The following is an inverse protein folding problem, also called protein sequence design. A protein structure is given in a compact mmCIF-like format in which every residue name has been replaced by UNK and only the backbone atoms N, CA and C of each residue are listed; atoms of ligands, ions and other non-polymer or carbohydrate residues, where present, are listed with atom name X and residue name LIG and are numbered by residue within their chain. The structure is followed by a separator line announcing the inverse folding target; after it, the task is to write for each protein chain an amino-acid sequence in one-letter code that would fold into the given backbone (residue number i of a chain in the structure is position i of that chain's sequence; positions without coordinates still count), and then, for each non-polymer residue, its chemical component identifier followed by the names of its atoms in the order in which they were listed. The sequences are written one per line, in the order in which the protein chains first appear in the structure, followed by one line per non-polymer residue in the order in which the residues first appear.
data_IF_595521303175
#
_entry.id   IF_595521303175
#
_cell.length_a   1.000
_cell.length_b   1.000
_cell.length_c   1.000
_cell.angle_alpha   90.00
_cell.angle_beta   90.00
_cell.angle_gamma   90.00
#
_symmetry.space_group_name_H-M   'P 1'
#
loop_
_entity.id
_entity.type
_entity.pdbx_description
1 polymer ?
#
# COMPACT_ATOMS: atom_id res chain seq x y z
N UNK A 1 9.49 2.21 -38.29
CA UNK A 1 8.42 2.42 -36.97
C UNK A 1 9.86 1.73 -35.86
N UNK A 2 9.95 2.46 -34.55
CA UNK A 2 11.03 2.43 -33.84
C UNK A 2 9.70 1.84 -32.89
N UNK A 3 11.22 0.73 -32.24
CA UNK A 3 10.85 -0.19 -31.33
C UNK A 3 10.01 -0.07 -30.14
N UNK A 4 9.13 -0.46 -29.50
CA UNK A 4 8.26 -0.33 -28.68
C UNK A 4 9.36 -0.77 -27.49
N UNK A 5 9.38 0.12 -26.50
CA UNK A 5 10.45 -0.41 -25.52
C UNK A 5 9.41 -0.67 -24.09
N UNK A 6 9.46 -1.91 -22.75
CA UNK A 6 8.53 -1.73 -21.68
C UNK A 6 7.43 -3.12 -22.11
N UNK A 7 7.49 -3.94 -23.37
CA UNK A 7 6.94 -4.98 -23.79
C UNK A 7 5.76 -5.78 -22.23
N UNK A 8 6.41 -5.84 -21.02
CA UNK A 8 6.35 -6.65 -20.27
C UNK A 8 5.60 -5.66 -18.83
N UNK A 9 5.91 -4.74 -18.60
CA UNK A 9 6.04 -3.85 -17.74
C UNK A 9 5.10 -2.70 -17.64
N UNK A 10 3.92 -3.25 -18.37
CA UNK A 10 2.84 -2.32 -18.41
C UNK A 10 1.43 -2.80 -18.09
N UNK A 11 0.39 -2.17 -17.33
CA UNK A 11 -0.44 -2.18 -17.83
C UNK A 11 -1.78 -1.72 -18.73
N UNK A 12 -2.66 -1.66 -19.82
CA UNK A 12 -3.44 -1.47 -20.42
C UNK A 12 -4.66 -0.71 -19.99
N UNK A 13 -5.04 0.50 -19.36
CA UNK A 13 -6.12 0.76 -19.00
C UNK A 13 -7.00 1.56 -20.58
N UNK A 14 -6.71 1.26 -21.72
CA UNK A 14 -7.26 1.94 -22.87
C UNK A 14 -8.78 1.48 -22.57
N UNK A 15 -9.95 2.15 -23.04
CA UNK A 15 -11.04 2.16 -23.27
C UNK A 15 -11.66 2.58 -24.78
N UNK A 16 -12.73 2.71 -25.15
CA UNK A 16 -13.18 2.81 -26.65
C UNK A 16 -13.14 4.06 -26.79
N UNK A 17 -12.72 5.28 -25.72
CA UNK A 17 -13.17 6.47 -25.47
C UNK A 17 -11.74 6.76 -25.49
N UNK A 18 -10.36 5.86 -25.25
CA UNK A 18 -9.27 6.79 -25.12
C UNK A 18 -7.76 5.69 -24.89
N UNK A 19 -7.06 6.09 -24.40
CA UNK A 19 -6.27 5.50 -24.03
C UNK A 19 -5.17 5.73 -22.73
N UNK A 20 -4.88 4.90 -21.40
CA UNK A 20 -4.15 5.27 -20.30
C UNK A 20 -3.16 3.52 -20.35
N UNK A 21 -2.43 4.36 -20.21
CA UNK A 21 -1.06 3.25 -19.55
C UNK A 21 -0.41 3.02 -18.48
N UNK A 22 -0.45 2.02 -17.52
CA UNK A 22 0.09 2.13 -16.10
C UNK A 22 1.59 1.36 -16.25
N UNK A 23 2.86 2.11 -15.89
CA UNK A 23 3.81 0.91 -16.10
C UNK A 23 4.08 1.36 -14.70
N UNK A 24 4.92 -0.43 -14.32
CA UNK A 24 5.39 -0.86 -13.01
C UNK A 24 6.89 -0.83 -12.81
N UNK A 25 7.61 -0.53 -11.31
CA UNK A 25 8.71 -1.13 -11.14
C UNK A 25 8.75 -2.48 -10.40
N UNK A 26 9.79 -3.43 -11.41
CA UNK A 26 9.56 -5.21 -11.40
C UNK A 26 10.24 -5.27 -9.78
N UNK A 27 10.51 -4.02 -9.03
CA UNK A 27 11.04 -4.70 -7.55
C UNK A 27 10.06 -4.14 -6.72
N UNK A 28 9.63 -2.95 -6.69
CA UNK A 28 8.71 -2.38 -5.91
C UNK A 28 7.19 -2.07 -5.57
N UNK A 29 6.77 -3.07 -6.95
CA UNK A 29 5.55 -2.54 -7.88
C UNK A 29 5.04 -1.19 -7.42
N UNK A 30 5.75 -0.15 -7.19
CA UNK A 30 5.13 1.29 -7.50
C UNK A 30 4.99 1.59 -8.82
N UNK A 31 4.66 2.19 -9.63
CA UNK A 31 4.08 2.72 -11.01
C UNK A 31 3.98 4.43 -11.02
N UNK A 32 3.59 4.61 -12.44
CA UNK A 32 3.22 5.79 -12.84
C UNK A 32 1.85 5.45 -13.94
N UNK A 33 0.72 6.52 -13.90
CA UNK A 33 0.09 6.46 -14.60
C UNK A 33 -0.05 7.26 -15.78
N UNK A 34 -0.24 7.20 -17.23
CA UNK A 34 0.23 8.31 -18.01
C UNK A 34 -0.99 8.93 -17.92
N UNK A 35 -1.46 10.17 -18.91
CA UNK A 35 -2.52 11.19 -18.53
C UNK A 35 -3.64 10.46 -19.55
N UNK A 36 -4.87 9.90 -19.39
CA UNK A 36 -6.02 9.65 -20.12
C UNK A 36 -5.78 10.98 -21.54
N UNK A 37 -5.39 9.94 -22.67
CA UNK A 37 -5.83 10.22 -24.03
C UNK A 37 -6.93 10.44 -24.85
N UNK A 38 -7.78 11.12 -24.46
CA UNK A 38 -8.96 10.70 -25.59
C UNK A 38 -8.94 10.44 -27.04
N UNK A 39 -9.52 9.52 -27.02
CA UNK A 39 -9.27 8.99 -28.73
C UNK A 39 -10.85 9.52 -28.98
N UNK A 40 -11.02 10.40 -29.69
CA UNK A 40 -12.05 10.84 -30.30
C UNK A 40 -12.32 10.82 -31.49
N UNK A 41 -12.42 9.34 -32.54
CA UNK A 41 -12.58 8.83 -33.61
C UNK A 41 -13.68 8.68 -33.35
N UNK A 42 -14.65 10.24 -32.69
CA UNK A 42 -16.33 10.57 -32.89
C UNK A 42 -16.54 11.89 -32.16
N UNK A 43 -15.58 12.64 -32.28
CA UNK A 43 -16.28 14.28 -32.28
C UNK A 43 -16.33 14.27 -33.62
N UNK A 44 -17.09 13.43 -34.45
CA UNK A 44 -17.94 14.02 -35.62
C UNK A 44 -19.40 13.49 -35.43
N UNK A 45 -19.52 13.39 -34.26
CA UNK A 45 -20.89 12.92 -33.92
C UNK A 45 -22.08 13.61 -32.72
N UNK A 46 -21.30 14.72 -32.05
CA UNK A 46 -21.95 15.69 -31.85
C UNK A 46 -22.05 17.10 -32.33
N UNK A 47 -21.85 17.04 -33.69
CA UNK A 47 -21.48 18.33 -34.17
C UNK A 47 -22.00 18.20 -35.75
N UNK A 48 -23.08 16.95 -35.87
CA UNK A 48 -23.91 16.70 -37.05
C UNK A 48 -25.84 17.18 -36.69
N UNK A 49 -26.27 17.11 -35.29
CA UNK A 49 -27.62 17.31 -34.90
C UNK A 49 -28.35 18.78 -35.03
N UNK A 50 -27.07 19.55 -35.72
CA UNK A 50 -27.91 21.38 -35.42
C UNK A 50 -27.84 21.63 -36.85
N UNK A 51 -27.98 20.64 -37.90
CA UNK A 51 -28.36 20.93 -39.58
C UNK A 51 -29.10 19.80 -40.45
N UNK A 52 -30.34 19.27 -39.53
CA UNK A 52 -31.66 18.78 -40.17
C UNK A 52 -32.16 18.89 -40.59
N UNK A 53 -32.15 21.00 -40.89
CA UNK A 53 -33.31 21.18 -41.77
C UNK A 53 -33.18 21.92 -42.95
N UNK A 54 -31.80 21.95 -43.50
CA UNK A 54 -30.90 22.67 -44.79
C UNK A 54 -30.34 21.67 -46.02
N UNK A 55 -30.82 20.25 -45.87
CA UNK A 55 -30.56 19.23 -47.15
C UNK A 55 -31.35 18.54 -47.39
N UNK A 56 -32.24 18.89 -48.45
CA UNK A 56 -33.06 17.81 -49.02
C UNK A 56 -32.64 16.79 -49.98
N UNK A 57 -32.90 15.00 -49.68
CA UNK A 57 -32.63 14.43 -50.56
C UNK A 57 -31.28 13.75 -50.81
N UNK A 58 -31.37 12.02 -50.68
CA UNK A 58 -30.36 11.05 -50.97
C UNK A 58 -29.13 11.02 -49.93
N UNK A 59 -29.75 10.72 -48.53
CA UNK A 59 -28.74 9.68 -48.14
C UNK A 59 -29.63 8.68 -47.29
N UNK A 60 -29.79 7.53 -48.09
CA UNK A 60 -30.15 6.51 -47.62
C UNK A 60 -29.57 4.95 -47.18
N UNK A 61 -28.28 5.26 -47.33
CA UNK A 61 -27.17 4.57 -47.19
C UNK A 61 -26.08 5.13 -46.32
N UNK A 62 -26.19 5.10 -45.11
CA UNK A 62 -25.10 5.24 -44.37
C UNK A 62 -24.96 4.94 -43.12
N UNK A 63 -25.66 3.90 -42.55
CA UNK A 63 -25.63 3.42 -41.29
C UNK A 63 -25.01 2.30 -41.15
N UNK A 64 -24.34 1.32 -42.03
CA UNK A 64 -23.49 -0.10 -41.88
C UNK A 64 -22.08 0.14 -42.50
N UNK A 65 -21.31 1.09 -42.60
CA UNK A 65 -20.13 1.91 -42.70
C UNK A 65 -19.14 2.16 -41.45
N UNK A 66 -19.95 2.19 -40.32
CA UNK A 66 -19.26 3.09 -39.35
C UNK A 66 -18.58 2.21 -38.29
N UNK A 67 -19.03 0.72 -37.93
CA UNK A 67 -17.89 -0.06 -37.22
C UNK A 67 -16.67 -0.94 -38.03
N UNK A 68 -16.47 -0.82 -39.28
CA UNK A 68 -15.68 -1.14 -40.02
C UNK A 68 -13.86 -0.50 -39.85
N UNK A 69 -14.37 0.87 -39.81
CA UNK A 69 -13.32 1.35 -40.19
C UNK A 69 -12.79 2.10 -38.55
N UNK A 70 -12.97 1.67 -37.65
CA UNK A 70 -12.91 1.78 -36.25
C UNK A 70 -11.43 1.18 -36.25
N UNK A 71 -11.51 -0.21 -36.36
CA UNK A 71 -10.30 -0.90 -36.05
C UNK A 71 -8.98 -0.54 -36.36
N UNK A 72 -8.88 0.03 -37.56
CA UNK A 72 -7.87 0.25 -38.53
C UNK A 72 -6.96 1.68 -37.66
N UNK A 73 -7.74 2.39 -37.70
CA UNK A 73 -7.46 3.85 -36.74
C UNK A 73 -7.23 3.46 -35.62
N UNK A 74 -7.62 2.82 -34.71
CA UNK A 74 -8.03 2.36 -33.16
C UNK A 74 -6.61 1.85 -32.78
N UNK A 75 -6.13 1.13 -33.80
CA UNK A 75 -4.24 0.25 -33.74
C UNK A 75 -3.56 1.32 -34.20
N UNK A 76 -3.28 1.84 -34.70
CA UNK A 76 -2.73 2.72 -35.21
C UNK A 76 -2.32 3.92 -34.25
N UNK A 77 -3.61 4.80 -33.75
CA UNK A 77 -3.75 5.53 -32.59
C UNK A 77 -3.29 5.16 -31.34
N UNK A 78 -3.24 3.31 -31.00
CA UNK A 78 -3.11 3.03 -29.87
C UNK A 78 -1.44 3.02 -29.59
N UNK A 79 -0.87 2.19 -31.07
CA UNK A 79 0.74 2.49 -30.86
C UNK A 79 1.15 3.70 -31.29
N UNK A 80 0.84 4.94 -31.46
CA UNK A 80 1.07 6.19 -31.34
C UNK A 80 0.82 6.81 -29.73
N UNK A 81 -0.36 6.08 -29.25
CA UNK A 81 -0.32 6.97 -28.06
C UNK A 81 0.72 5.98 -26.69
N UNK A 82 0.49 4.99 -27.07
CA UNK A 82 1.58 3.59 -26.40
C UNK A 82 3.26 4.57 -26.10
N UNK A 83 3.74 4.68 -27.47
CA UNK A 83 5.11 5.11 -28.01
C UNK A 83 5.23 6.59 -27.05
N UNK A 84 4.38 7.62 -27.23
CA UNK A 84 3.58 8.88 -26.13
C UNK A 84 4.05 8.46 -24.73
N UNK A 85 3.26 7.71 -24.13
CA UNK A 85 3.38 7.66 -23.18
C UNK A 85 4.99 6.85 -22.35
N UNK A 86 5.47 5.70 -23.45
CA UNK A 86 6.94 5.21 -23.07
C UNK A 86 7.84 6.33 -23.07
N UNK A 87 7.70 7.28 -24.07
CA UNK A 87 8.78 8.59 -24.15
C UNK A 87 8.78 9.32 -22.63
N UNK A 88 7.30 9.34 -22.25
CA UNK A 88 7.20 10.83 -20.81
C UNK A 88 7.49 9.38 -19.67
N UNK A 89 7.80 8.43 -19.54
CA UNK A 89 8.07 7.70 -18.64
C UNK A 89 9.29 6.98 -18.76
N UNK A 90 10.08 6.77 -19.53
CA UNK A 90 11.33 6.48 -19.50
C UNK A 90 12.50 7.16 -18.82
N UNK A 91 12.60 8.33 -18.29
CA UNK A 91 13.43 9.11 -17.40
C UNK A 91 13.46 8.29 -15.85
N UNK A 92 12.02 8.13 -16.15
CA UNK A 92 11.77 7.27 -14.16
C UNK A 92 12.03 6.29 -14.02
N UNK A 93 12.43 5.27 -15.08
CA UNK A 93 13.18 3.96 -15.38
C UNK A 93 14.54 3.21 -15.78
N UNK A 94 14.64 2.61 -15.79
CA UNK A 94 16.42 1.85 -16.39
C UNK A 94 16.02 0.41 -16.07
N UNK A 95 17.45 -0.16 -16.95
CA UNK A 95 16.81 -1.68 -17.52
C UNK A 95 18.17 -1.74 -16.59
N UNK A 96 17.77 -2.83 -15.53
CA UNK A 96 19.23 -3.78 -15.18
C UNK A 96 19.86 -4.54 -16.57
N UNK A 97 21.23 -4.11 -17.03
CA UNK A 97 21.89 -5.11 -17.58
C UNK A 97 22.21 -6.65 -17.21
N UNK A 98 22.36 -7.02 -15.33
CA UNK A 98 22.20 -8.29 -14.99
C UNK A 98 21.37 -9.10 -15.03
N UNK A 99 19.69 -8.89 -14.80
CA UNK A 99 18.46 -9.58 -14.97
C UNK A 99 17.48 -8.73 -15.56
N UNK A 100 17.84 -7.53 -16.99
CA UNK A 100 17.09 -7.40 -17.53
C UNK A 100 15.61 -6.67 -17.00
N UNK A 101 15.52 -6.45 -15.54
CA UNK A 101 14.48 -5.79 -14.83
C UNK A 101 14.30 -4.41 -15.31
N UNK A 102 12.85 -4.14 -15.30
CA UNK A 102 12.63 -2.34 -15.61
C UNK A 102 12.62 -2.22 -14.17
N UNK A 103 13.01 -0.92 -13.80
CA UNK A 103 13.50 -0.70 -12.23
C UNK A 103 13.24 0.93 -12.13
N UNK A 104 12.56 1.75 -10.87
CA UNK A 104 12.53 3.07 -11.00
C UNK A 104 13.76 3.53 -10.39
N UNK A 105 14.77 4.46 -11.36
CA UNK A 105 15.78 5.10 -11.07
C UNK A 105 15.55 5.59 -9.65
N UNK A 106 14.83 6.19 -8.98
CA UNK A 106 14.43 6.51 -7.84
C UNK A 106 15.07 6.12 -6.75
N UNK A 107 14.03 4.99 -6.69
CA UNK A 107 14.36 4.00 -5.22
C UNK A 107 14.62 2.82 -5.44
N UNK A 108 14.80 2.18 -6.71
CA UNK A 108 15.20 0.60 -6.88
C UNK A 108 16.44 0.43 -7.68
N UNK A 109 16.96 1.23 -8.17
CA UNK A 109 18.22 1.34 -8.89
C UNK A 109 19.06 1.97 -7.85
N UNK A 110 20.77 0.87 -8.06
CA UNK A 110 21.79 1.37 -7.21
C UNK A 110 22.66 1.91 -8.04
N UNK A 111 23.04 3.41 -8.33
CA UNK A 111 23.64 4.40 -8.97
C UNK A 111 25.43 3.82 -8.31
N UNK A 112 25.65 3.55 -7.22
CA UNK A 112 27.13 2.99 -7.41
C UNK A 112 27.86 2.35 -7.76
N UNK A 113 26.88 1.45 -8.34
CA UNK A 113 26.77 0.29 -8.98
C UNK A 113 26.49 -0.66 -10.62
N UNK A 114 25.62 0.52 -10.85
CA UNK A 114 25.24 0.38 -11.99
C UNK A 114 23.89 -0.77 -12.34
N UNK A 115 23.11 -1.04 -11.39
CA UNK A 115 22.50 -2.63 -11.24
C UNK A 115 21.60 -2.04 -10.13
N UNK A 116 20.23 -3.27 -10.68
CA UNK A 116 19.21 -2.66 -9.75
C UNK A 116 19.90 -3.24 -8.22
N UNK A 117 19.20 -2.89 -6.99
CA UNK A 117 18.91 -3.28 -6.07
C UNK A 117 18.79 -5.01 -5.56
N UNK A 118 18.11 -5.54 -6.15
CA UNK A 118 17.97 -7.14 -6.32
C UNK A 118 19.44 -7.68 -6.89
N UNK A 119 20.16 -7.21 -7.66
CA UNK A 119 21.03 -7.53 -7.93
C UNK A 119 22.67 -7.54 -8.15
N UNK A 120 22.18 -6.11 -6.91
CA UNK A 120 23.18 -5.16 -5.87
C UNK A 120 22.73 -4.32 -4.75
N UNK A 121 22.19 -5.00 -3.82
CA UNK A 121 21.91 -4.21 -2.53
C UNK A 121 22.68 -3.18 -1.51
N UNK A 122 22.11 -2.08 -1.83
CA UNK A 122 22.69 -1.20 -0.59
C UNK A 122 23.36 -1.78 0.61
N UNK A 123 24.04 -2.04 0.57
CA UNK A 123 24.77 -3.41 1.71
C UNK A 123 24.91 -2.71 3.16
N UNK A 124 24.61 -1.38 3.54
CA UNK A 124 24.68 -0.45 4.49
C UNK A 124 22.84 -0.56 4.85
N UNK A 125 21.77 -0.48 4.23
CA UNK A 125 20.33 -0.98 4.52
C UNK A 125 20.35 -1.98 4.65
N UNK A 126 20.93 -3.12 3.97
CA UNK A 126 21.11 -5.10 4.20
C UNK A 126 21.86 -5.15 5.54
N UNK A 127 22.72 -4.47 5.94
CA UNK A 127 23.15 -5.06 7.65
C UNK A 127 22.38 -4.43 8.60
N UNK A 128 22.14 -2.52 7.98
CA UNK A 128 21.02 -2.26 9.64
C UNK A 128 19.57 -2.99 9.21
N UNK A 129 19.07 -3.30 8.06
CA UNK A 129 18.03 -4.47 8.11
C UNK A 129 18.37 -6.01 8.97
N UNK A 130 19.47 -6.62 8.50
CA UNK A 130 19.77 -7.87 9.64
C UNK A 130 20.10 -7.58 10.77
N UNK A 131 20.50 -6.66 11.45
CA UNK A 131 20.70 -5.83 12.30
C UNK A 131 19.76 -6.11 13.10
N UNK A 132 18.38 -5.24 12.51
CA UNK A 132 17.50 -5.10 13.51
C UNK A 132 16.67 -6.54 13.58
N UNK A 133 16.59 -7.52 12.39
CA UNK A 133 15.90 -8.59 12.30
C UNK A 133 16.59 -9.74 13.46
N UNK A 134 17.76 -9.73 13.73
CA UNK A 134 18.84 -10.40 14.79
C UNK A 134 18.20 -9.76 16.13
N UNK A 135 18.29 -8.30 16.93
CA UNK A 135 17.09 -7.79 17.80
C UNK A 135 16.14 -8.48 17.82
N UNK A 136 14.79 -8.12 16.69
CA UNK A 136 13.74 -8.62 17.02
C UNK A 136 13.99 -10.10 17.03
N UNK A 137 14.43 -11.19 16.50
CA UNK A 137 14.74 -12.88 16.31
C UNK A 137 14.89 -13.28 18.05
N UNK A 138 15.86 -12.11 18.76
CA UNK A 138 16.50 -12.01 20.08
C UNK A 138 15.16 -11.67 21.08
N UNK A 139 14.71 -10.52 20.92
CA UNK A 139 13.82 -10.13 21.70
C UNK A 139 12.48 -11.70 21.65
N UNK A 140 11.83 -11.84 20.38
CA UNK A 140 11.08 -12.52 20.37
C UNK A 140 11.42 -14.43 21.05
N UNK A 141 12.48 -14.41 20.98
CA UNK A 141 13.19 -16.07 21.78
C UNK A 141 13.09 -15.21 23.26
N UNK A 142 13.23 -14.34 23.42
CA UNK A 142 13.74 -13.87 25.18
C UNK A 142 12.05 -14.04 25.58
N UNK A 143 11.09 -13.68 25.05
CA UNK A 143 10.12 -13.46 25.57
C UNK A 143 8.88 -14.87 25.21
N UNK A 144 9.41 -15.81 24.22
CA UNK A 144 9.24 -17.13 24.40
C UNK A 144 9.97 -17.95 25.57
N UNK A 145 9.48 -17.56 26.60
CA UNK A 145 10.13 -17.82 27.95
C UNK A 145 10.29 -19.31 27.95
N UNK A 146 11.52 -20.25 28.03
CA UNK A 146 11.57 -21.06 28.38
C UNK A 146 11.58 -21.56 29.47
N UNK A 147 10.31 -22.88 29.74
CA UNK A 147 9.83 -23.32 30.52
C UNK A 147 10.23 -23.33 32.37
N UNK A 148 11.61 -23.08 32.31
CA UNK A 148 12.25 -22.21 33.18
C UNK A 148 11.97 -20.86 33.91
N UNK A 149 11.51 -19.74 33.10
CA UNK A 149 11.25 -18.63 33.03
C UNK A 149 9.89 -18.43 33.69
N UNK A 150 9.11 -19.47 33.35
CA UNK A 150 7.60 -19.68 33.48
C UNK A 150 7.81 -19.45 35.22
N UNK A 151 8.39 -20.13 36.19
CA UNK A 151 8.71 -20.13 37.54
C UNK A 151 8.83 -18.82 38.04
N UNK A 152 9.38 -17.87 37.46
CA UNK A 152 9.57 -16.32 37.50
C UNK A 152 8.59 -15.77 37.48
N UNK A 153 7.85 -15.97 36.76
CA UNK A 153 6.66 -15.53 35.82
C UNK A 153 5.40 -15.69 36.39
N UNK A 154 5.29 -16.90 38.00
CA UNK A 154 4.65 -17.23 38.95
C UNK A 154 4.63 -16.20 39.80
N UNK A 155 5.35 -15.15 40.10
CA UNK A 155 5.66 -13.41 40.77
C UNK A 155 4.66 -13.25 40.47
N UNK A 156 3.44 -12.78 41.31
CA UNK A 156 2.32 -12.15 40.83
C UNK A 156 2.75 -10.10 40.34
N UNK A 157 3.26 -10.02 40.44
CA UNK A 157 4.20 -8.72 40.20
C UNK A 157 4.44 -8.46 38.83
N UNK A 158 4.54 -9.02 37.87
CA UNK A 158 4.36 -8.58 36.49
C UNK A 158 3.00 -8.92 35.21
N UNK A 159 2.09 -9.34 36.44
CA UNK A 159 1.23 -9.59 35.75
C UNK A 159 -0.20 -8.24 36.01
N UNK A 160 0.07 -7.34 36.52
CA UNK A 160 -0.70 -6.22 36.75
C UNK A 160 -0.32 -5.55 35.81
N UNK A 161 -1.23 -5.44 34.62
CA UNK A 161 -1.89 -4.84 33.00
C UNK A 161 -0.99 -3.46 33.05
N UNK A 162 -0.25 -3.30 31.99
CA UNK A 162 0.22 -2.19 31.69
C UNK A 162 -0.09 -1.91 30.07
N UNK A 163 -1.37 -0.82 30.07
CA UNK A 163 -2.09 -0.40 28.84
C UNK A 163 -0.98 0.28 28.50
N UNK A 164 -0.28 0.56 26.96
CA UNK A 164 0.38 1.40 26.65
C UNK A 164 -0.27 2.61 26.04
N UNK A 165 -1.90 2.71 26.14
CA UNK A 165 -2.27 3.92 26.02
C UNK A 165 -3.57 4.49 26.93
N UNK A 166 -3.94 5.62 27.29
CA UNK A 166 -5.20 5.93 28.23
C UNK A 166 -6.53 5.47 27.19
N UNK A 167 -7.42 4.43 28.31
CA UNK A 167 -8.65 4.57 27.33
C UNK A 167 -9.32 5.80 27.14
N UNK A 168 -9.37 6.75 28.25
CA UNK A 168 -10.02 7.96 27.52
C UNK A 168 -10.09 9.17 26.73
N UNK A 169 -8.47 9.43 26.66
CA UNK A 169 -7.76 10.05 25.63
C UNK A 169 -7.06 9.37 24.74
N UNK A 170 -6.91 8.19 24.62
CA UNK A 170 -5.62 8.05 23.60
C UNK A 170 -4.35 8.32 23.64
N UNK A 171 -4.37 8.97 24.48
CA UNK A 171 -2.69 9.33 24.88
C UNK A 171 -1.54 8.34 25.89
N UNK A 172 -0.29 8.25 24.90
CA UNK A 172 0.97 7.04 25.58
C UNK A 172 0.85 7.62 26.86
N UNK A 173 0.59 5.99 27.51
CA UNK A 173 1.39 6.26 29.08
C UNK A 173 2.26 5.63 29.05
N UNK A 174 3.18 6.12 30.40
CA UNK A 174 4.36 5.43 30.82
C UNK A 174 3.90 4.19 31.45
N UNK A 175 5.44 3.19 31.55
CA UNK A 175 5.08 1.84 32.18
C UNK A 175 4.21 2.49 33.93
N UNK A 176 3.64 1.19 34.24
CA UNK A 176 2.65 1.60 35.25
C UNK A 176 2.60 3.01 35.73
N UNK A 177 1.86 3.90 34.97
CA UNK A 177 1.01 5.16 34.99
C UNK A 177 -0.24 4.97 35.46
N UNK A 178 -0.27 5.17 36.90
CA UNK A 178 -1.37 5.53 37.65
C UNK A 178 -2.43 6.51 37.38
N UNK A 179 -2.20 7.58 36.65
CA UNK A 179 -2.71 8.35 36.06
C UNK A 179 -2.33 8.78 34.57
N UNK A 180 -3.72 9.14 33.63
CA UNK A 180 -3.33 9.55 32.52
C UNK A 180 -2.45 11.69 32.62
N UNK A 181 -1.04 11.56 32.15
CA UNK A 181 -0.81 13.15 32.00
C UNK A 181 -1.35 13.26 31.53
N UNK A 182 -2.22 13.64 30.38
CA UNK A 182 -2.93 14.27 29.95
C UNK A 182 -4.15 14.82 30.14
N UNK A 183 -4.66 13.88 30.79
CA UNK A 183 -6.23 13.82 31.10
C UNK A 183 -6.67 13.80 32.50
N UNK A 184 -5.72 13.07 32.87
CA UNK A 184 -5.75 13.42 34.61
C UNK A 184 -6.56 11.93 35.14
N UNK A 185 -6.98 11.25 34.04
CA UNK A 185 -8.00 10.15 34.13
C UNK A 185 -7.09 8.52 34.89
N UNK A 186 -7.80 8.58 36.25
CA UNK A 186 -7.03 7.18 36.75
C UNK A 186 -6.71 5.77 36.07
N UNK A 187 -5.60 5.51 35.83
CA UNK A 187 -5.54 4.33 35.10
C UNK A 187 -5.34 2.74 36.19
N UNK A 188 -6.44 2.40 36.95
CA UNK A 188 -6.28 1.82 38.32
C UNK A 188 -6.59 0.51 37.50
N UNK A 189 -5.50 -0.14 37.76
CA UNK A 189 -5.87 -1.53 38.01
C UNK A 189 -7.10 -2.37 38.51
N UNK A 190 -8.48 -2.46 37.76
CA UNK A 190 -9.71 -2.89 38.75
C UNK A 190 -9.35 -4.36 39.05
N UNK A 191 -9.09 -4.37 40.33
CA UNK A 191 -9.12 -5.99 41.34
C UNK A 191 -10.25 -6.45 41.15
N UNK A 192 -10.54 -8.06 40.22
CA UNK A 192 -11.68 -8.53 40.27
C UNK A 192 -11.42 -9.67 41.51
N UNK A 193 -12.32 -10.07 42.44
CA UNK A 193 -12.74 -11.15 43.03
C UNK A 193 -12.23 -12.54 42.17
N UNK A 194 -11.44 -13.06 42.28
CA UNK A 194 -11.06 -14.85 41.80
C UNK A 194 -12.55 -16.04 42.17
N UNK A 195 -13.11 -16.08 42.90
CA UNK A 195 -14.25 -16.71 43.40
C UNK A 195 -15.44 -15.84 42.51
N UNK A 196 -15.99 -14.34 42.72
CA UNK A 196 -17.13 -14.33 42.69
C UNK A 196 -16.99 -13.10 41.48
N UNK A 197 -16.27 -12.64 40.91
CA UNK A 197 -15.97 -11.99 39.86
C UNK A 197 -16.24 -10.50 40.37
N UNK A 198 -16.13 -9.67 41.55
CA UNK A 198 -16.58 -8.68 42.21
C UNK A 198 -15.75 -7.78 42.07
N UNK A 199 -16.05 -6.55 41.73
CA UNK A 199 -15.18 -5.73 41.50
C UNK A 199 -14.76 -5.20 42.79
N UNK A 200 -13.73 -5.11 43.40
CA UNK A 200 -12.87 -4.97 44.43
C UNK A 200 -11.56 -3.79 44.21
N UNK A 201 -11.79 -3.01 45.61
CA UNK A 201 -10.54 -2.15 46.05
C UNK A 201 -9.22 -2.44 45.71
N UNK A 202 -8.34 -1.57 45.53
CA UNK A 202 -6.97 -2.43 44.76
C UNK A 202 -6.26 -2.61 46.06
N UNK A 203 -6.77 -2.21 47.53
CA UNK A 203 -6.34 -2.72 48.71
C UNK A 203 -6.86 -3.76 49.36
N UNK A 204 -8.26 -4.11 49.35
CA UNK A 204 -8.98 -4.94 49.42
C UNK A 204 -8.47 -6.35 49.52
N UNK A 205 -8.21 -6.74 51.57
CA UNK A 205 -7.48 -8.53 51.19
C UNK A 205 -8.45 -9.60 51.43
N UNK A 206 -10.12 -8.89 51.55
CA UNK A 206 -11.57 -9.55 51.71
C UNK A 206 -12.27 -9.17 50.50
N UNK A 207 -13.11 -10.06 49.93
CA UNK A 207 -14.26 -9.60 48.63
C UNK A 207 -15.05 -9.27 50.02
N UNK A 208 -15.67 -8.22 49.60
CA UNK A 208 -16.99 -7.21 50.58
C UNK A 208 -18.29 -7.89 50.01
N UNK A 209 -17.90 -8.35 48.84
CA UNK A 209 -19.37 -9.97 48.46
C UNK A 209 -19.44 -10.83 48.71
N UNK A 210 -18.54 -11.89 49.08
CA UNK A 210 -18.26 -12.98 49.10
C UNK A 210 -17.45 -13.61 50.28
N UNK A 211 -16.92 -12.61 50.58
CA UNK A 211 -16.10 -13.08 52.24
C UNK A 211 -14.66 -13.53 51.84
N UNK A 212 -14.40 -14.21 50.41
CA UNK A 212 -13.57 -14.70 50.15
C UNK A 212 -11.75 -13.55 50.51
N UNK A 213 -10.81 -14.19 50.67
CA UNK A 213 -9.60 -13.57 50.73
C UNK A 213 -9.17 -13.48 49.51
N UNK A 214 -8.22 -12.54 48.69
CA UNK A 214 -7.88 -12.30 47.51
C UNK A 214 -6.38 -11.67 47.94
#
# INVERSE_FOLDING_TARGET
MDAIEFTRNYTDHSTDRGFQFEFQCDRCGNGYKTQFQAWALGNVSGALDAASSLFGGVFGRAADLGERARSAGWQQAWDKALVEAVQQIKPNFVQCPRCSAWVCRKSCWNQSRGLCKNCAPDMGVEMAAAQASRTTEEIWAHSKVAEEDREMLKDESWRAGVRATCPKCNAPLQKNAKFCPECGTAIKSEKFCKNCGAKMEADAKFCAECGTKQ
#
